data_IF_681791351371
#
_entry.id   IF_681791351371
#
_cell.length_a   1.000
_cell.length_b   1.000
_cell.length_c   1.000
_cell.angle_alpha   90.00
_cell.angle_beta   90.00
_cell.angle_gamma   90.00
#
_symmetry.space_group_name_H-M   'P 1'
#
loop_
_entity.id
_entity.type
_entity.pdbx_description
1 polymer ?
#
# COMPACT_ATOMS: atom_id res chain seq x y z
N UNK A 1 -31.21 7.94 -6.94
CA UNK A 1 -30.60 7.34 -8.22
C UNK A 1 -29.10 7.08 -7.59
N UNK A 2 -28.87 6.09 -7.46
CA UNK A 2 -26.54 5.55 -6.78
C UNK A 2 -26.35 6.03 -8.22
N UNK A 3 -25.34 6.48 -8.21
CA UNK A 3 -24.04 6.42 -9.36
C UNK A 3 -23.66 5.09 -9.33
N UNK A 4 -24.03 4.36 -10.80
CA UNK A 4 -23.74 3.10 -11.59
C UNK A 4 -22.50 2.84 -11.25
N UNK A 5 -21.74 1.87 -10.72
CA UNK A 5 -20.77 1.63 -10.80
C UNK A 5 -19.50 2.17 -11.76
N UNK A 6 -19.22 3.06 -11.76
CA UNK A 6 -18.23 3.86 -12.80
C UNK A 6 -17.36 2.95 -13.44
N UNK A 7 -17.54 1.97 -14.50
CA UNK A 7 -16.50 1.32 -15.32
C UNK A 7 -14.78 1.44 -14.54
N UNK A 8 -14.23 0.53 -14.29
CA UNK A 8 -12.65 1.15 -13.63
C UNK A 8 -11.93 1.05 -15.14
N UNK A 9 -11.27 2.20 -14.85
CA UNK A 9 -10.11 2.67 -16.26
C UNK A 9 -9.57 1.21 -16.56
N UNK A 10 -9.78 1.17 -18.03
CA UNK A 10 -8.88 0.02 -18.27
C UNK A 10 -7.47 0.02 -18.49
N UNK A 11 -6.96 -0.85 -17.96
CA UNK A 11 -5.28 -0.98 -17.82
C UNK A 11 -5.10 -0.73 -18.99
N UNK A 12 -3.25 -0.19 -19.05
CA UNK A 12 -2.40 0.22 -20.25
C UNK A 12 -2.59 -1.38 -20.82
N UNK A 13 -2.97 -1.37 -22.32
CA UNK A 13 -2.43 -2.44 -23.85
C UNK A 13 -0.97 -2.73 -23.52
N UNK A 14 -1.02 -4.23 -23.06
CA UNK A 14 -0.07 -4.46 -23.11
C UNK A 14 1.36 -5.10 -21.14
N UNK A 15 0.22 -4.61 -20.30
CA UNK A 15 0.78 -5.30 -19.37
C UNK A 15 0.53 -6.47 -19.11
N UNK A 16 1.92 -7.27 -18.98
CA UNK A 16 2.00 -8.46 -18.99
C UNK A 16 2.53 -8.97 -17.35
N UNK A 17 2.25 -10.07 -16.59
CA UNK A 17 2.27 -10.53 -15.76
C UNK A 17 3.41 -11.58 -15.60
N UNK A 18 4.67 -11.21 -15.13
CA UNK A 18 5.66 -12.13 -15.27
C UNK A 18 5.79 -13.51 -13.92
N UNK A 19 6.20 -14.39 -14.32
CA UNK A 19 5.94 -15.57 -12.64
C UNK A 19 7.28 -14.79 -12.31
N UNK A 20 6.57 -15.36 -10.68
CA UNK A 20 8.07 -14.79 -9.41
C UNK A 20 9.05 -15.17 -9.09
N UNK A 21 9.33 -16.12 -10.15
CA UNK A 21 10.42 -16.89 -9.95
C UNK A 21 12.10 -16.58 -10.92
N UNK A 22 11.78 -15.68 -11.61
CA UNK A 22 12.91 -15.31 -12.63
C UNK A 22 13.18 -13.93 -12.85
N UNK A 23 13.81 -13.57 -11.85
CA UNK A 23 14.38 -12.04 -12.46
C UNK A 23 15.18 -12.08 -13.02
N UNK A 24 14.77 -10.52 -13.83
CA UNK A 24 15.86 -10.45 -15.08
C UNK A 24 17.33 -10.48 -14.76
N UNK A 25 18.03 -10.72 -15.43
CA UNK A 25 19.63 -10.00 -15.64
C UNK A 25 19.81 -8.55 -15.13
N UNK A 26 20.77 -8.84 -13.86
CA UNK A 26 20.73 -6.74 -13.22
C UNK A 26 20.26 -6.59 -12.55
N UNK A 27 18.96 -7.10 -12.32
CA UNK A 27 17.85 -6.96 -11.16
C UNK A 27 18.03 -7.89 -10.00
N UNK A 28 18.65 -7.10 -8.97
CA UNK A 28 18.34 -7.64 -7.40
C UNK A 28 17.06 -6.68 -6.79
N UNK A 29 16.31 -7.70 -6.31
CA UNK A 29 15.13 -7.31 -4.97
C UNK A 29 15.73 -8.39 -3.83
N UNK A 30 15.10 -7.50 -2.55
CA UNK A 30 15.34 -8.20 -1.47
C UNK A 30 14.07 -9.14 -0.93
N UNK A 31 14.48 -10.73 -0.56
CA UNK A 31 13.36 -11.41 0.04
C UNK A 31 12.66 -12.12 -1.58
N UNK A 32 11.34 -13.00 -1.00
CA UNK A 32 10.57 -13.10 -2.34
C UNK A 32 10.38 -12.11 -3.35
N UNK A 33 9.69 -12.71 -4.25
CA UNK A 33 9.00 -11.40 -5.63
C UNK A 33 7.43 -12.22 -5.25
N UNK A 34 6.43 -10.92 -4.91
CA UNK A 34 5.24 -11.27 -4.65
C UNK A 34 4.60 -11.04 -6.07
N UNK A 35 4.88 -9.84 -7.26
CA UNK A 35 4.38 -9.61 -8.23
C UNK A 35 5.64 -9.07 -9.24
N UNK A 36 5.55 -9.53 -10.34
CA UNK A 36 6.15 -8.84 -11.35
C UNK A 36 5.25 -8.48 -12.34
N UNK A 37 5.58 -7.41 -12.97
CA UNK A 37 4.88 -6.74 -14.26
C UNK A 37 6.11 -5.79 -15.26
N UNK A 38 5.72 -6.39 -16.15
CA UNK A 38 5.96 -5.21 -17.64
C UNK A 38 5.44 -5.14 -18.86
N UNK A 39 5.94 -4.12 -19.12
CA UNK A 39 5.06 -3.11 -20.25
C UNK A 39 5.68 -2.03 -20.81
N UNK A 40 5.04 -1.33 -21.86
CA UNK A 40 6.11 -0.33 -22.72
C UNK A 40 5.39 0.58 -22.79
N UNK A 41 6.04 1.80 -22.54
CA UNK A 41 5.12 3.05 -22.52
C UNK A 41 6.05 3.81 -23.77
N UNK A 42 5.87 5.74 -23.51
CA UNK A 42 6.47 6.33 -24.46
C UNK A 42 7.93 6.38 -24.02
N UNK A 43 8.26 5.96 -22.79
CA UNK A 43 9.75 6.11 -22.26
C UNK A 43 10.77 4.88 -22.23
N UNK A 44 9.73 3.90 -22.81
CA UNK A 44 10.31 2.58 -23.17
C UNK A 44 9.51 1.54 -22.55
N UNK A 45 10.53 0.05 -22.55
CA UNK A 45 10.46 -1.05 -21.37
C UNK A 45 10.45 -1.09 -20.06
N UNK A 46 9.35 -1.23 -19.16
CA UNK A 46 8.80 -0.86 -18.13
C UNK A 46 8.94 -2.47 -17.49
N UNK A 47 9.45 -2.41 -15.99
CA UNK A 47 9.29 -4.14 -15.29
C UNK A 47 9.03 -3.03 -13.67
N UNK A 48 7.88 -3.36 -12.75
CA UNK A 48 7.99 -3.41 -12.01
C UNK A 48 7.79 -4.03 -11.36
N UNK A 49 8.40 -4.92 -10.08
CA UNK A 49 9.08 -5.64 -9.20
C UNK A 49 8.04 -5.38 -7.75
N UNK A 50 7.43 -6.30 -7.35
CA UNK A 50 7.11 -6.66 -5.85
C UNK A 50 7.79 -7.19 -4.77
N UNK A 51 8.60 -6.94 -4.21
CA UNK A 51 9.31 -8.29 -2.93
C UNK A 51 9.13 -7.91 -1.82
N UNK A 52 9.16 -8.96 -0.89
CA UNK A 52 9.16 -9.00 0.46
C UNK A 52 9.85 -10.00 1.54
N UNK A 53 10.91 -9.77 2.04
CA UNK A 53 11.80 -10.66 2.98
C UNK A 53 10.86 -11.19 3.97
N UNK A 54 11.45 -12.31 4.61
CA UNK A 54 10.99 -12.51 5.84
C UNK A 54 11.02 -11.75 7.02
N UNK A 55 9.92 -11.53 7.19
CA UNK A 55 9.93 -10.96 8.87
C UNK A 55 11.50 -11.13 9.51
N UNK A 56 11.79 -10.32 10.24
CA UNK A 56 13.07 -10.09 11.27
C UNK A 56 12.37 -10.65 12.72
N UNK A 57 13.19 -11.64 13.54
CA UNK A 57 12.44 -11.59 14.94
C UNK A 57 13.25 -10.00 15.66
N UNK A 58 13.00 -9.94 16.65
CA UNK A 58 13.80 -8.41 17.12
C UNK A 58 14.66 -8.93 18.03
N UNK A 59 14.29 -9.96 18.99
CA UNK A 59 14.52 -9.91 20.36
C UNK A 59 14.87 -11.69 20.01
N UNK A 60 15.70 -12.46 21.24
CA UNK A 60 15.67 -13.98 21.14
C UNK A 60 16.05 -13.76 22.82
N UNK A 61 15.65 -14.95 23.44
CA UNK A 61 16.07 -15.35 24.70
C UNK A 61 17.03 -14.89 25.11
N UNK A 62 17.82 -14.83 25.77
CA UNK A 62 19.15 -13.81 26.35
C UNK A 62 19.59 -12.57 25.84
N UNK A 63 18.87 -11.98 25.16
CA UNK A 63 18.88 -10.39 24.41
C UNK A 63 19.02 -9.47 25.73
N UNK A 64 19.36 -8.08 25.67
CA UNK A 64 19.17 -6.93 26.86
C UNK A 64 17.88 -5.95 26.18
N UNK A 65 16.97 -6.22 26.69
CA UNK A 65 16.09 -5.30 26.56
C UNK A 65 16.84 -3.15 26.67
N UNK A 66 15.39 -2.72 26.50
CA UNK A 66 16.29 -1.31 26.35
C UNK A 66 16.01 -0.62 27.82
N UNK A 67 15.89 -1.18 28.24
CA UNK A 67 16.18 -1.20 29.56
C UNK A 67 17.14 -2.11 30.71
N UNK A 68 17.57 -2.86 29.81
CA UNK A 68 18.84 -3.28 30.40
C UNK A 68 18.72 -4.90 30.62
N UNK A 69 17.09 -5.53 31.11
CA UNK A 69 16.87 -6.63 31.68
C UNK A 69 17.02 -7.83 30.62
N UNK A 70 17.11 -8.69 31.08
CA UNK A 70 17.61 -10.25 30.36
C UNK A 70 16.10 -10.89 30.04
N UNK A 71 15.89 -10.83 28.83
CA UNK A 71 14.76 -11.58 28.06
C UNK A 71 14.44 -12.81 28.39
N UNK A 72 13.67 -13.45 28.65
CA UNK A 72 13.19 -14.65 29.18
C UNK A 72 12.00 -15.33 28.22
N UNK A 73 12.13 -16.60 27.82
CA UNK A 73 11.18 -17.34 26.75
C UNK A 73 9.72 -16.60 28.02
N UNK A 74 9.06 -16.59 26.60
CA UNK A 74 8.02 -15.86 26.93
C UNK A 74 7.28 -14.27 27.45
N UNK A 75 8.93 -13.60 27.33
CA UNK A 75 8.43 -12.43 27.26
C UNK A 75 7.88 -11.46 25.82
N UNK A 76 6.60 -11.02 26.08
CA UNK A 76 6.20 -10.88 24.68
C UNK A 76 7.15 -9.84 23.38
N UNK A 77 8.12 -8.90 24.47
CA UNK A 77 9.18 -8.51 23.44
C UNK A 77 9.43 -9.83 22.13
N UNK A 78 10.08 -10.62 22.80
CA UNK A 78 10.59 -11.93 22.10
C UNK A 78 9.52 -12.27 20.49
N UNK A 79 8.18 -11.61 20.51
CA UNK A 79 7.56 -12.02 19.81
C UNK A 79 7.55 -11.00 18.51
N UNK A 80 8.70 -9.96 18.97
CA UNK A 80 8.46 -8.25 18.16
C UNK A 80 8.81 -9.10 16.88
N UNK A 81 8.46 -8.78 16.14
CA UNK A 81 9.17 -8.61 14.49
C UNK A 81 8.68 -7.14 13.64
N UNK A 82 9.73 -7.37 12.73
CA UNK A 82 9.94 -6.22 11.66
C UNK A 82 9.90 -6.69 10.17
N UNK A 83 9.03 -6.12 9.29
CA UNK A 83 8.42 -7.05 7.97
C UNK A 83 8.69 -5.55 7.27
N UNK A 84 9.13 -5.87 6.29
CA UNK A 84 9.49 -4.68 5.15
C UNK A 84 8.64 -5.26 3.60
N UNK A 85 8.21 -4.15 3.13
CA UNK A 85 7.50 -4.22 1.64
C UNK A 85 8.84 -3.25 0.93
N UNK A 86 8.99 -3.88 -0.23
CA UNK A 86 10.00 -3.67 -1.82
C UNK A 86 9.17 -3.32 -2.78
N UNK A 87 8.85 -2.09 -3.27
CA UNK A 87 8.30 -1.97 -4.73
C UNK A 87 9.66 -1.41 -5.37
N UNK A 88 9.83 -1.69 -6.83
CA UNK A 88 10.71 -0.62 -7.40
C UNK A 88 10.15 -0.85 -9.23
N UNK A 89 10.21 -0.02 -9.57
CA UNK A 89 9.91 0.42 -11.07
C UNK A 89 11.29 0.44 -12.02
N UNK A 90 11.67 -0.38 -12.84
CA UNK A 90 12.97 0.11 -13.77
C UNK A 90 12.83 -0.05 -15.15
N UNK A 91 13.06 0.68 -16.25
CA UNK A 91 13.07 0.95 -17.27
C UNK A 91 13.98 0.77 -18.15
N UNK A 92 14.15 0.13 -19.19
CA UNK A 92 15.01 -0.64 -20.17
C UNK A 92 15.92 0.58 -20.75
N UNK A 93 17.09 0.65 -20.77
CA UNK A 93 18.10 1.18 -21.05
C UNK A 93 19.53 0.74 -21.94
N UNK A 94 18.89 0.28 -23.36
CA UNK A 94 19.71 -0.44 -23.72
C UNK A 94 19.51 -1.91 -23.49
N UNK A 95 20.42 -2.74 -22.67
CA UNK A 95 20.31 -3.82 -22.54
C UNK A 95 20.38 -3.77 -20.86
N UNK A 96 20.45 -2.41 -20.47
CA UNK A 96 20.90 -2.50 -18.78
C UNK A 96 19.07 -1.96 -18.25
N UNK A 97 19.07 -2.41 -17.04
CA UNK A 97 18.00 -1.98 -16.76
C UNK A 97 18.09 -0.52 -15.07
N UNK A 98 17.79 -0.02 -15.68
CA UNK A 98 17.65 1.72 -14.57
C UNK A 98 16.28 2.03 -14.20
N UNK A 99 16.89 2.03 -12.67
CA UNK A 99 15.38 1.83 -11.55
C UNK A 99 15.18 3.49 -11.67
N UNK A 100 13.74 3.74 -11.76
CA UNK A 100 12.80 4.95 -11.78
C UNK A 100 12.60 5.41 -11.07
N UNK A 101 12.31 4.31 -9.88
CA UNK A 101 11.69 4.61 -8.66
C UNK A 101 11.64 3.51 -7.36
N UNK A 102 12.02 3.73 -6.65
CA UNK A 102 11.53 2.78 -4.71
C UNK A 102 10.57 3.25 -4.44
N UNK A 103 9.77 2.36 -3.91
CA UNK A 103 9.19 2.37 -2.31
C UNK A 103 9.77 1.39 -1.45
N UNK A 104 10.03 1.77 -0.39
CA UNK A 104 10.04 1.08 0.74
C UNK A 104 9.26 1.14 1.98
N UNK A 105 9.06 0.17 2.43
CA UNK A 105 7.87 0.62 3.68
C UNK A 105 8.30 -0.58 4.33
N UNK A 106 7.72 -0.42 6.03
CA UNK A 106 8.07 -1.18 6.92
C UNK A 106 6.82 -1.53 8.09
N UNK A 107 6.46 -2.29 8.53
CA UNK A 107 5.81 -2.49 9.77
C UNK A 107 7.46 -2.83 10.57
N UNK A 108 7.18 -1.58 11.38
CA UNK A 108 8.25 -1.66 12.65
C UNK A 108 7.76 -2.61 14.05
N UNK A 109 8.56 -3.79 14.09
CA UNK A 109 8.21 -4.19 15.81
C UNK A 109 6.79 -4.53 16.07
N UNK A 110 6.27 -5.24 15.56
CA UNK A 110 4.87 -6.02 15.39
C UNK A 110 4.96 -7.20 16.57
N UNK A 111 4.32 -7.19 17.69
CA UNK A 111 4.21 -8.42 18.90
C UNK A 111 2.81 -9.16 18.64
N UNK A 112 1.99 -8.58 17.61
CA UNK A 112 0.63 -9.58 17.01
C UNK A 112 0.55 -10.12 15.85
N UNK A 113 -0.50 -10.54 15.54
CA UNK A 113 -0.93 -10.48 13.88
C UNK A 113 -0.13 -9.39 12.66
N UNK A 114 0.78 -9.91 11.93
CA UNK A 114 1.44 -9.16 11.33
C UNK A 114 1.41 -9.04 9.98
N UNK A 115 0.82 -7.94 9.21
CA UNK A 115 0.87 -8.24 7.21
C UNK A 115 1.32 -6.91 7.28
N UNK A 116 2.45 -7.30 6.56
CA UNK A 116 2.52 -5.95 5.08
C UNK A 116 2.88 -5.96 3.59
N UNK A 117 1.99 -5.85 2.37
CA UNK A 117 1.73 -6.28 1.46
C UNK A 117 1.20 -5.73 0.46
N UNK A 118 0.86 -5.57 -0.85
CA UNK A 118 0.22 -5.44 -1.79
C UNK A 118 -1.08 -6.30 -1.84
N UNK A 119 -2.12 -5.49 -1.85
CA UNK A 119 -3.63 -6.05 -2.13
C UNK A 119 -3.53 -6.96 -3.56
N UNK A 120 -4.26 -8.10 -3.53
CA UNK A 120 -4.18 -8.98 -4.78
C UNK A 120 -4.59 -8.38 -5.69
N UNK A 121 -4.00 -7.99 -6.69
CA UNK A 121 -4.52 -7.40 -7.84
C UNK A 121 -4.76 -5.69 -8.14
N UNK A 122 -4.17 -5.36 -6.92
CA UNK A 122 -4.67 -3.80 -6.45
C UNK A 122 -3.78 -3.21 -7.66
N UNK A 123 -2.54 -3.56 -7.77
CA UNK A 123 -1.34 -3.07 -9.05
C UNK A 123 -2.01 -2.56 -10.08
N UNK A 124 -1.91 -1.68 -10.47
CA UNK A 124 -2.93 -1.06 -11.89
C UNK A 124 -1.90 -0.11 -12.53
N UNK A 125 -1.26 -0.17 -14.25
CA UNK A 125 -0.99 0.41 -14.82
C UNK A 125 -2.03 0.99 -15.78
N UNK A 126 -1.99 2.63 -15.91
CA UNK A 126 -2.80 3.15 -16.66
C UNK A 126 -2.11 4.04 -17.09
N UNK A 127 -2.70 5.26 -18.49
CA UNK A 127 -2.75 6.51 -18.93
C UNK A 127 -3.79 7.42 -18.71
N UNK A 128 -3.51 8.32 -17.84
CA UNK A 128 -4.73 8.68 -17.33
C UNK A 128 -5.07 10.09 -17.41
N UNK A 129 -3.91 10.64 -18.39
CA UNK A 129 -4.28 11.82 -19.12
C UNK A 129 -3.85 11.71 -20.47
N UNK A 130 -3.56 10.86 -20.98
CA UNK A 130 -3.05 10.32 -22.29
C UNK A 130 -2.25 11.06 -22.90
N UNK A 131 -1.26 11.10 -22.38
CA UNK A 131 0.28 11.53 -22.73
C UNK A 131 1.33 10.36 -23.31
N UNK A 132 0.95 9.06 -22.87
CA UNK A 132 1.75 7.95 -23.39
C UNK A 132 2.74 7.55 -22.58
N UNK A 133 3.02 8.23 -21.38
CA UNK A 133 3.57 7.89 -20.28
C UNK A 133 2.58 7.30 -19.36
N UNK A 134 3.12 6.28 -18.59
CA UNK A 134 1.93 5.92 -17.81
C UNK A 134 2.10 5.80 -16.08
N UNK A 135 0.55 5.81 -15.45
CA UNK A 135 1.11 5.73 -13.76
C UNK A 135 0.90 4.33 -13.48
N UNK A 136 2.05 3.57 -12.91
CA UNK A 136 1.40 2.77 -11.96
C UNK A 136 1.26 2.93 -10.33
N UNK A 137 -0.33 2.64 -9.95
CA UNK A 137 -0.76 3.04 -8.65
C UNK A 137 -0.56 1.46 -8.35
N UNK A 138 -0.14 1.46 -6.81
CA UNK A 138 -0.46 0.47 -5.96
C UNK A 138 -1.23 0.20 -4.84
N UNK A 139 -1.94 -0.15 -4.57
CA UNK A 139 -2.73 -0.19 -2.69
C UNK A 139 -1.90 -1.25 -1.96
N UNK A 140 -1.82 -0.95 -1.07
CA UNK A 140 -0.96 -1.87 0.14
C UNK A 140 -1.38 -1.90 1.53
N UNK A 141 -1.65 -2.68 2.41
CA UNK A 141 -1.76 -2.48 3.83
C UNK A 141 -0.36 -2.75 4.86
N UNK A 142 -0.58 -2.24 6.02
CA UNK A 142 -0.08 -2.37 7.08
C UNK A 142 -0.42 -2.58 8.45
N UNK A 143 -0.01 -3.69 8.54
CA UNK A 143 -1.39 -4.67 9.82
C UNK A 143 -0.59 -5.11 10.94
N UNK A 144 -1.02 -4.67 11.89
CA UNK A 144 -0.45 -5.32 13.30
C UNK A 144 -1.61 -5.20 14.65
N UNK A 145 -2.39 -5.89 14.54
CA UNK A 145 -3.14 -6.25 15.21
C UNK A 145 -3.73 -7.68 16.09
N UNK A 146 -4.55 -7.98 16.69
CA UNK A 146 -5.16 -9.21 17.16
C UNK A 146 -6.62 -9.71 16.89
N UNK A 147 -6.96 -8.05 16.63
CA UNK A 147 -8.61 -8.25 16.17
C UNK A 147 -8.99 -7.92 14.64
N UNK A 148 -10.07 -7.97 14.57
CA UNK A 148 -10.83 -7.13 13.74
C UNK A 148 -10.74 -5.61 13.58
N UNK A 149 -9.80 -4.65 13.83
CA UNK A 149 -10.02 -3.65 13.74
C UNK A 149 -9.60 -3.12 11.84
N UNK A 150 -9.50 -2.08 11.73
CA UNK A 150 -8.88 -1.61 10.13
C UNK A 150 -7.28 -1.83 10.47
N UNK A 151 -6.73 -1.51 8.89
CA UNK A 151 -5.49 -2.02 8.99
C UNK A 151 -5.47 -0.17 8.50
N UNK A 152 -3.31 0.21 8.39
CA UNK A 152 -3.37 1.03 7.87
C UNK A 152 -3.06 0.80 6.00
N UNK A 153 -4.32 1.73 5.32
CA UNK A 153 -3.87 1.18 4.08
C UNK A 153 -3.32 2.47 3.11
N UNK A 154 -2.25 2.58 2.12
CA UNK A 154 -1.95 3.26 0.91
C UNK A 154 -1.94 3.46 -0.17
N UNK A 155 -2.34 4.11 -0.94
CA UNK A 155 -2.65 4.12 -2.49
C UNK A 155 -1.45 4.86 -2.76
N UNK A 156 -0.17 4.27 -3.26
CA UNK A 156 0.90 5.27 -3.73
C UNK A 156 0.69 4.93 -5.43
N UNK A 157 0.61 5.88 -6.30
CA UNK A 157 0.48 6.44 -7.90
C UNK A 157 2.23 7.36 -7.77
N UNK A 158 2.65 6.84 -9.07
CA UNK A 158 4.15 7.26 -9.80
C UNK A 158 3.95 7.40 -11.47
N UNK A 159 4.38 8.21 -11.29
CA UNK A 159 4.47 8.70 -13.36
C UNK A 159 6.04 9.53 -12.95
N UNK A 160 6.67 8.13 -13.83
CA UNK A 160 7.91 8.40 -13.89
C UNK A 160 8.32 8.69 -12.38
N UNK A 161 9.49 9.99 -11.92
CA UNK A 161 9.70 9.94 -10.99
C UNK A 161 8.73 10.52 -9.94
N UNK A 162 7.59 11.13 -10.62
CA UNK A 162 6.61 11.92 -9.72
C UNK A 162 6.39 10.98 -8.65
N UNK A 163 5.14 11.46 -7.45
CA UNK A 163 5.13 10.44 -6.32
C UNK A 163 3.86 11.21 -5.98
N UNK A 164 2.66 10.58 -5.85
CA UNK A 164 1.31 10.97 -5.16
C UNK A 164 0.58 9.98 -4.59
N UNK A 165 0.19 10.46 -3.29
CA UNK A 165 -0.50 9.26 -2.06
C UNK A 165 -1.65 9.16 -1.84
N UNK A 166 -2.58 8.68 -1.12
CA UNK A 166 -3.37 8.77 -0.36
C UNK A 166 -2.97 7.74 1.01
N UNK A 167 -3.11 7.99 2.03
CA UNK A 167 -2.96 7.44 3.22
C UNK A 167 -4.31 7.69 4.42
N UNK A 168 -4.80 6.24 4.81
CA UNK A 168 -5.40 5.85 5.80
C UNK A 168 -5.57 4.90 6.19
N UNK A 169 -7.29 4.42 6.63
CA UNK A 169 -7.18 3.20 7.08
C UNK A 169 -8.24 2.24 5.99
N UNK A 170 -8.00 1.04 6.18
CA UNK A 170 -8.97 0.37 5.81
C UNK A 170 -10.32 0.35 6.68
N UNK A 171 -11.57 -0.50 5.62
CA UNK A 171 -12.89 -0.46 6.61
C UNK A 171 -13.02 -1.97 6.29
N UNK A 172 -13.62 -2.65 7.54
CA UNK A 172 -13.81 -3.59 7.73
C UNK A 172 -15.23 -4.28 7.28
N UNK A 173 -15.14 -5.76 6.69
CA UNK A 173 -15.99 -5.96 6.19
C UNK A 173 -17.59 -6.11 6.82
N UNK A 174 -17.21 -6.55 8.07
CA UNK A 174 -18.75 -6.61 9.00
C UNK A 174 -19.49 -5.35 8.97
N UNK A 175 -18.15 -4.34 9.27
CA UNK A 175 -19.16 -2.54 8.87
C UNK A 175 -19.73 -2.13 7.91
N UNK A 176 -19.16 -2.81 6.73
CA UNK A 176 -19.74 -2.12 5.15
C UNK A 176 -21.47 -2.10 5.76
N UNK A 177 -22.05 -3.38 5.93
CA UNK A 177 -23.36 -2.92 6.23
C UNK A 177 -24.43 -2.31 7.24
N UNK A 178 -23.54 -2.01 8.42
CA UNK A 178 -23.72 -1.37 9.53
C UNK A 178 -23.65 -0.14 9.20
N UNK A 179 -22.45 0.66 9.08
CA UNK A 179 -21.88 1.67 8.66
C UNK A 179 -22.49 2.52 7.34
N UNK A 180 -23.32 1.49 6.84
CA UNK A 180 -24.34 2.20 5.84
C UNK A 180 -25.51 2.80 6.21
N UNK A 181 -25.69 2.18 7.23
CA UNK A 181 -27.05 2.27 7.96
C UNK A 181 -27.06 3.51 8.85
N UNK A 182 -25.55 3.97 9.05
CA UNK A 182 -25.44 4.48 11.08
C UNK A 182 -25.07 5.93 10.72
N UNK A 183 -24.84 6.68 9.40
CA UNK A 183 -24.07 7.86 8.96
C UNK A 183 -24.59 8.53 8.09
N UNK A 184 -25.44 9.48 8.35
CA UNK A 184 -25.97 10.97 7.76
C UNK A 184 -25.42 11.41 6.50
N UNK A 185 -24.18 11.21 6.65
CA UNK A 185 -22.86 11.59 5.89
C UNK A 185 -23.40 10.56 4.37
N UNK A 186 -23.07 11.16 3.63
CA UNK A 186 -22.55 10.53 1.98
C UNK A 186 -21.33 9.82 2.51
N UNK A 187 -21.35 8.97 1.76
CA UNK A 187 -19.53 7.93 2.35
C UNK A 187 -18.99 8.12 1.08
N UNK A 188 -19.76 9.57 -0.43
CA UNK A 188 -19.10 9.80 -1.13
C UNK A 188 -18.46 11.14 -1.16
N UNK A 189 -18.77 11.52 0.50
CA UNK A 189 -18.15 12.90 0.70
C UNK A 189 -17.54 13.13 2.06
N UNK A 190 -17.06 12.09 2.20
CA UNK A 190 -16.68 11.36 3.79
C UNK A 190 -14.54 10.93 3.21
N UNK A 191 -14.42 11.01 2.31
CA UNK A 191 -12.62 10.62 2.33
C UNK A 191 -11.51 11.77 2.63
N UNK A 192 -12.04 12.55 2.90
CA UNK A 192 -11.29 13.54 3.19
C UNK A 192 -11.07 13.90 5.05
N UNK A 193 -10.29 13.17 5.79
CA UNK A 193 -10.36 14.26 7.06
C UNK A 193 -10.21 15.84 6.71
N UNK A 194 -10.82 16.61 7.51
CA UNK A 194 -10.11 18.34 7.34
C UNK A 194 -8.36 17.82 7.77
N UNK A 195 -7.89 18.82 6.71
CA UNK A 195 -6.19 18.71 6.73
C UNK A 195 -5.63 19.62 7.54
N UNK A 196 -5.99 19.05 9.01
CA UNK A 196 -5.22 19.65 10.22
C UNK A 196 -4.09 18.37 9.92
N UNK A 197 -2.77 18.58 9.69
CA UNK A 197 -1.74 17.84 9.71
C UNK A 197 -1.29 17.23 10.30
N UNK A 198 -1.65 17.24 11.68
CA UNK A 198 -1.62 16.30 13.21
C UNK A 198 -2.49 15.35 13.08
N UNK A 199 -3.72 15.07 12.59
CA UNK A 199 -4.33 13.45 12.84
C UNK A 199 -3.12 12.59 11.64
N UNK A 200 -3.09 12.92 10.76
CA UNK A 200 -1.60 11.68 10.27
C UNK A 200 -1.09 11.45 11.15
N UNK A 201 -0.30 12.14 11.96
CA UNK A 201 0.65 11.78 13.19
C UNK A 201 0.10 11.40 14.27
N UNK A 202 -0.92 11.00 14.98
CA UNK A 202 -2.06 10.80 15.76
C UNK A 202 -2.28 9.30 15.05
N UNK A 203 -2.71 8.92 14.01
CA UNK A 203 -3.25 8.00 13.63
C UNK A 203 -2.41 6.36 13.49
N UNK A 204 -0.83 7.44 13.58
CA UNK A 204 0.04 5.91 13.45
C UNK A 204 0.43 5.97 14.58
N UNK A 205 -0.09 6.85 15.55
CA UNK A 205 0.68 6.54 17.14
C UNK A 205 -0.15 5.39 17.60
N UNK A 206 0.64 3.89 18.08
CA UNK A 206 0.52 2.84 19.10
C UNK A 206 -0.87 2.77 19.27
N UNK A 207 -1.54 2.34 18.34
CA UNK A 207 -2.80 1.40 18.30
C UNK A 207 -4.04 2.13 18.04
N UNK A 208 -4.20 3.46 18.01
CA UNK A 208 -5.91 4.20 18.26
C UNK A 208 -6.23 4.31 16.68
N UNK A 209 -7.12 3.39 16.47
CA UNK A 209 -7.81 3.55 15.78
C UNK A 209 -9.09 4.82 15.98
N UNK A 210 -8.99 5.82 16.24
CA UNK A 210 -9.93 6.59 16.55
C UNK A 210 -11.59 6.44 15.58
N UNK A 211 -12.17 5.49 16.48
CA UNK A 211 -13.52 5.28 16.09
C UNK A 211 -14.04 6.33 14.87
N UNK A 212 -14.39 6.21 13.96
CA UNK A 212 -15.32 7.09 12.89
C UNK A 212 -14.20 7.26 11.71
N UNK A 213 -12.97 6.86 11.49
CA UNK A 213 -11.86 7.37 10.36
C UNK A 213 -11.92 5.87 9.89
N UNK A 214 -12.49 4.88 9.66
CA UNK A 214 -12.21 3.85 8.83
C UNK A 214 -12.81 4.21 7.43
N UNK A 215 -11.88 3.37 6.26
CA UNK A 215 -12.14 3.74 5.21
C UNK A 215 -11.88 4.93 4.46
N UNK A 216 -11.49 6.04 5.34
CA UNK A 216 -10.58 7.65 4.85
C UNK A 216 -9.67 7.15 4.67
N UNK A 217 -9.15 8.44 3.90
CA UNK A 217 -7.64 9.27 3.71
C UNK A 217 -7.52 10.67 4.65
N UNK A 218 -6.55 10.80 4.93
CA UNK A 218 -6.40 12.06 5.32
C UNK A 218 -5.28 12.80 4.30
N UNK A 219 -5.08 12.82 2.86
CA UNK A 219 -4.12 13.62 2.43
C UNK A 219 -4.83 13.27 0.96
N UNK A 220 -4.59 14.50 0.38
CA UNK A 220 -4.77 14.83 -1.46
C UNK A 220 -3.59 15.70 -2.05
N UNK A 221 -3.14 16.78 -1.07
CA UNK A 221 -2.02 18.05 -1.06
C UNK A 221 -1.11 17.79 -2.49
N UNK A 222 -0.48 16.16 -2.27
CA UNK A 222 0.73 15.44 -3.36
C UNK A 222 -0.12 15.16 -4.92
N UNK A 223 -1.29 15.25 -5.12
CA UNK A 223 -2.28 15.46 -6.30
C UNK A 223 -2.50 17.00 -6.54
N UNK A 224 -2.34 17.83 -5.56
CA UNK A 224 -2.41 19.34 -6.02
C UNK A 224 -2.09 19.91 -7.44
N UNK A 225 -0.76 19.93 -7.67
CA UNK A 225 -0.51 19.92 -9.35
C UNK A 225 -0.36 18.78 -10.28
N UNK A 226 -1.30 18.14 -10.33
CA UNK A 226 -1.21 16.89 -11.02
C UNK A 226 -2.77 17.12 -11.88
N UNK A 227 -2.72 16.44 -13.03
CA UNK A 227 -3.62 15.83 -13.50
C UNK A 227 -5.10 15.73 -12.73
N UNK A 228 -6.10 16.48 -13.17
CA UNK A 228 -7.44 16.22 -12.02
C UNK A 228 -7.57 14.61 -12.33
N UNK A 229 -7.31 14.11 -13.50
CA UNK A 229 -7.61 12.80 -13.81
C UNK A 229 -7.40 11.75 -12.54
N UNK A 230 -6.15 11.85 -12.22
CA UNK A 230 -4.92 11.19 -11.39
C UNK A 230 -5.78 11.15 -9.80
N UNK A 231 -5.69 12.25 -9.20
CA UNK A 231 -7.05 12.11 -7.79
C UNK A 231 -8.45 11.59 -8.21
N UNK A 232 -8.60 11.67 -9.74
CA UNK A 232 -9.94 11.17 -9.35
C UNK A 232 -9.74 9.14 -9.55
N UNK A 233 -9.12 9.22 -10.18
CA UNK A 233 -8.56 7.69 -10.51
C UNK A 233 -8.11 7.15 -8.96
N UNK A 234 -7.42 7.82 -8.08
CA UNK A 234 -7.08 7.77 -6.93
C UNK A 234 -8.01 7.54 -5.99
N UNK A 235 -8.92 8.04 -6.07
CA UNK A 235 -10.30 8.43 -4.90
C UNK A 235 -11.17 6.93 -5.55
N UNK A 236 -11.24 6.76 -6.51
CA UNK A 236 -12.04 5.70 -7.14
C UNK A 236 -11.15 4.17 -6.41
N UNK A 237 -10.68 3.92 -6.87
CA UNK A 237 -9.37 3.11 -6.13
C UNK A 237 -9.41 2.80 -4.96
N UNK A 238 -9.20 4.21 -3.97
CA UNK A 238 -9.49 3.82 -2.55
C UNK A 238 -10.33 3.65 -2.37
N UNK A 239 -11.83 3.72 -2.86
CA UNK A 239 -12.80 3.43 -2.23
C UNK A 239 -13.32 1.92 -2.74
N UNK A 240 -12.91 1.20 -3.76
CA UNK A 240 -12.51 -0.12 -4.19
C UNK A 240 -11.78 -0.90 -3.29
N UNK A 241 -10.64 -0.25 -2.90
CA UNK A 241 -10.05 -1.29 -2.04
C UNK A 241 -10.07 -0.67 -1.03
N UNK A 242 -10.68 -0.31 -0.36
CA UNK A 242 -11.17 -0.30 1.66
C UNK A 242 -11.60 -1.33 2.12
N UNK A 243 -12.59 -1.58 1.34
CA UNK A 243 -13.50 -3.13 1.50
C UNK A 243 -12.76 -4.45 1.89
N UNK A 244 -11.54 -3.85 0.75
CA UNK A 244 -11.17 -5.43 0.91
C UNK A 244 -9.67 -5.93 1.32
N UNK A 245 -9.92 -6.21 2.37
CA UNK A 245 -8.58 -6.95 3.47
C UNK A 245 -8.87 -8.58 3.03
N UNK A 246 -7.80 -8.88 2.56
CA UNK A 246 -7.36 -10.30 2.08
C UNK A 246 -5.94 -10.06 2.64
N UNK A 247 -5.86 -11.06 3.88
CA UNK A 247 -4.19 -11.60 4.27
C UNK A 247 -4.84 -13.05 4.01
N UNK A 248 -3.03 -13.62 3.74
CA UNK A 248 -2.46 -14.52 3.98
C UNK A 248 -1.22 -14.11 5.21
N UNK A 249 -2.01 -14.85 6.30
CA UNK A 249 -0.93 -14.32 7.36
C UNK A 249 0.43 -14.67 7.00
N UNK A 250 1.92 -13.84 8.00
CA UNK A 250 3.25 -14.00 7.51
C UNK A 250 3.68 -15.06 8.14
#
# INVERSE_FOLDING_TARGET
>A
MEPSPTARQAAWPGVVALPDTTLPVGIRQPGRVLEMKRWRDAAGEQLLVVSRPAPKVEYRPGDRSAEGDILKEGDIRLYASTAWLYIRQYRRVGEAWQEVWRLQDVLDKCFLDRWIGTLPGSTSVTDLDKDGQTETTIVYMITCRSDYSASAMKLVMREGPVKYALRGFSLLNVDADQYRSKTEVPICCNDTVNQDADAGKYALSWFGLMPGHEGMYFNEKEFAAAPASFLQFARQEWRYWRVREQFNQL
#
